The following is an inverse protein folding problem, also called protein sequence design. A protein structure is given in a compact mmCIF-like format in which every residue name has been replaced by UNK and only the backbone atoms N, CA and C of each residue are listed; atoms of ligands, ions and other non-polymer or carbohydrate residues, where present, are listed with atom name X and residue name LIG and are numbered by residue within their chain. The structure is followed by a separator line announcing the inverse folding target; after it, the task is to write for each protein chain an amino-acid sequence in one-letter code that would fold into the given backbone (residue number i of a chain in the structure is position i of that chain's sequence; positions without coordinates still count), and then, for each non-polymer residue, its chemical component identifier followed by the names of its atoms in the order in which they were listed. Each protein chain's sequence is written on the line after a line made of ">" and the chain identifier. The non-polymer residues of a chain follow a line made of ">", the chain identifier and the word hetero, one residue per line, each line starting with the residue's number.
data_IF_241478979242
#
_entry.id   IF_241478979242
#
_cell.length_a   1.000
_cell.length_b   1.000
_cell.length_c   1.000
_cell.angle_alpha   90.00
_cell.angle_beta   90.00
_cell.angle_gamma   90.00
#
_symmetry.space_group_name_H-M   'P 1'
#
loop_
_entity.id
_entity.type
_entity.pdbx_description
1 polymer ?
#
# COMPACT_ATOMS: atom_id res chain seq x y z
N UNK A 1 16.19 -0.14 17.41
CA UNK A 1 15.13 0.78 16.50
C UNK A 1 14.86 -0.38 15.26
N UNK A 2 13.61 -1.04 15.62
CA UNK A 2 13.17 -1.51 14.28
C UNK A 2 12.57 -0.94 12.94
N UNK A 3 13.27 -1.02 11.65
CA UNK A 3 13.28 -0.43 10.31
C UNK A 3 11.79 -0.53 9.96
N UNK A 4 11.43 -0.15 8.80
CA UNK A 4 9.58 -0.55 8.83
C UNK A 4 9.91 -1.66 7.43
N UNK A 5 11.47 -1.30 6.78
CA UNK A 5 11.81 -2.45 5.70
C UNK A 5 11.88 -3.80 6.55
N UNK A 6 12.69 -3.97 7.52
CA UNK A 6 13.18 -5.25 8.45
C UNK A 6 11.73 -5.53 8.62
N UNK A 7 10.34 -4.59 9.34
CA UNK A 7 9.31 -5.64 9.58
C UNK A 7 8.88 -6.07 8.22
N UNK A 8 8.83 -5.44 7.36
CA UNK A 8 7.86 -5.58 6.04
C UNK A 8 8.05 -6.87 5.57
N UNK A 9 9.62 -7.52 5.80
CA UNK A 9 9.99 -8.64 5.47
C UNK A 9 10.18 -9.68 6.51
N UNK A 10 9.48 -9.46 7.85
CA UNK A 10 9.55 -10.46 9.02
C UNK A 10 8.12 -10.89 8.81
N UNK A 11 8.51 -12.65 8.67
CA UNK A 11 7.73 -13.51 8.49
C UNK A 11 7.13 -13.69 9.72
N UNK A 12 8.10 -13.39 10.88
CA UNK A 12 7.57 -13.67 12.41
C UNK A 12 6.58 -12.73 12.87
N UNK A 13 6.24 -11.80 12.23
CA UNK A 13 4.95 -10.90 12.46
C UNK A 13 3.57 -11.45 12.86
N UNK A 14 3.71 -12.53 12.23
CA UNK A 14 2.09 -13.68 12.15
C UNK A 14 2.92 -14.90 12.37
N UNK A 15 1.55 -15.76 12.19
CA UNK A 15 1.69 -16.98 12.62
C UNK A 15 1.53 -17.57 11.35
N UNK A 16 1.29 -17.48 9.99
CA UNK A 16 1.13 -17.70 9.14
C UNK A 16 2.21 -18.06 8.09
N UNK A 17 3.01 -17.20 9.17
CA UNK A 17 4.83 -17.91 8.21
C UNK A 17 4.84 -16.94 6.72
N UNK A 18 3.79 -15.87 7.15
CA UNK A 18 3.71 -14.91 5.77
C UNK A 18 4.58 -13.67 6.05
N UNK A 19 5.01 -13.00 5.21
CA UNK A 19 5.64 -11.41 5.63
C UNK A 19 4.85 -10.52 4.28
N UNK A 20 4.86 -9.18 4.99
CA UNK A 20 3.97 -8.35 3.91
C UNK A 20 4.84 -8.70 2.68
N UNK A 21 6.34 -8.69 2.73
CA UNK A 21 6.61 -8.56 1.32
C UNK A 21 6.24 -10.16 0.05
N UNK A 22 6.28 -11.06 1.46
CA UNK A 22 5.33 -12.34 0.12
C UNK A 22 4.82 -12.76 -0.35
N UNK A 23 3.57 -11.08 -0.32
CA UNK A 23 2.66 -10.75 -1.64
C UNK A 23 3.20 -9.38 -1.94
N UNK A 24 3.80 -8.52 -1.25
CA UNK A 24 3.89 -7.25 -2.04
C UNK A 24 5.09 -7.05 -2.42
N UNK A 25 6.42 -7.96 -2.89
CA UNK A 25 7.76 -8.03 -3.29
C UNK A 25 7.39 -7.01 -4.63
N UNK A 26 8.87 -6.40 -4.83
CA UNK A 26 8.45 -5.64 -6.34
C UNK A 26 7.76 -5.16 -6.90
N UNK A 27 6.37 -5.01 -5.96
CA UNK A 27 5.18 -3.66 -5.99
C UNK A 27 4.02 -4.87 -6.77
N UNK A 28 4.39 -6.09 -6.60
CA UNK A 28 3.11 -7.15 -6.34
C UNK A 28 2.53 -7.06 -6.03
N UNK A 29 1.00 -7.33 -6.61
CA UNK A 29 -0.06 -7.26 -5.91
C UNK A 29 -0.84 -6.20 -4.89
N UNK A 30 -0.07 -4.73 -5.41
CA UNK A 30 -0.76 -3.74 -5.58
C UNK A 30 -1.76 -3.40 -6.60
N UNK A 31 -2.65 -3.20 -6.48
CA UNK A 31 -3.55 -2.39 -7.14
C UNK A 31 -3.10 -0.75 -7.77
N UNK A 32 -3.32 -0.50 -8.90
CA UNK A 32 -3.39 0.82 -9.68
C UNK A 32 -3.66 1.65 -8.39
N UNK A 33 -4.82 1.81 -7.38
CA UNK A 33 -5.57 2.19 -6.71
C UNK A 33 -4.73 2.97 -5.64
N UNK A 34 -3.56 1.81 -5.09
CA UNK A 34 -2.31 2.44 -4.18
C UNK A 34 -1.79 3.42 -4.25
N UNK A 35 -1.75 3.89 -5.71
CA UNK A 35 -1.24 5.39 -6.33
C UNK A 35 -1.92 6.47 -5.53
N UNK A 36 -3.28 6.04 -5.02
CA UNK A 36 -4.40 7.35 -5.01
C UNK A 36 -3.81 7.57 -3.45
N UNK A 37 -3.93 8.94 -2.85
CA UNK A 37 -3.91 9.56 -1.79
C UNK A 37 -5.07 8.50 -0.49
N UNK A 38 -4.29 7.89 0.75
CA UNK A 38 -5.44 7.42 1.82
C UNK A 38 -5.86 8.56 2.33
N UNK A 39 -7.61 8.37 2.40
CA UNK A 39 -8.13 6.84 2.58
C UNK A 39 -8.67 7.15 1.29
N UNK A 40 -8.65 5.71 0.66
CA UNK A 40 -9.16 5.16 -0.44
C UNK A 40 -9.56 3.67 -0.18
N UNK A 41 -10.36 2.96 -1.18
CA UNK A 41 -10.59 1.71 -1.16
C UNK A 41 -9.67 1.05 -1.61
N UNK A 42 -9.65 -0.30 -1.40
CA UNK A 42 -8.28 -1.24 -1.75
C UNK A 42 -9.20 -2.66 -1.15
N UNK A 43 -9.36 -3.13 -2.59
CA UNK A 43 -9.75 -4.35 -3.06
C UNK A 43 -10.31 -5.61 -1.81
N UNK A 44 -8.81 -5.71 -1.41
CA UNK A 44 -8.32 -6.62 -0.11
C UNK A 44 -9.41 -6.72 0.59
N UNK A 45 -9.36 -5.31 1.18
CA UNK A 45 -10.34 -4.64 2.66
C UNK A 45 -11.81 -4.94 2.39
N UNK A 46 -12.02 -4.11 1.03
CA UNK A 46 -13.40 -4.91 0.53
C UNK A 46 -13.96 -5.72 0.85
N UNK A 47 -13.34 -6.67 -0.34
CA UNK A 47 -13.56 -8.22 -0.72
C UNK A 47 -14.00 -8.85 0.61
N UNK A 48 -12.88 -8.96 1.91
CA UNK A 48 -12.55 -9.83 3.04
C UNK A 48 -13.19 -9.31 4.37
N UNK A 49 -12.81 -8.04 4.11
CA UNK A 49 -13.71 -6.89 5.76
C UNK A 49 -14.53 -6.00 5.56
N UNK A 50 -15.30 -6.39 4.15
CA UNK A 50 -16.37 -4.91 3.99
C UNK A 50 -16.36 -3.89 4.96
N UNK A 51 -15.27 -3.24 4.40
CA UNK A 51 -14.32 -1.75 4.58
C UNK A 51 -14.35 -1.50 3.40
N UNK A 52 -15.28 -0.30 3.01
CA UNK A 52 -15.40 0.37 1.38
C UNK A 52 -14.33 1.90 1.43
N UNK A 53 -13.43 2.14 2.58
CA UNK A 53 -12.45 3.04 2.92
C UNK A 53 -11.13 2.56 3.81
N UNK A 54 -9.68 2.62 3.50
CA UNK A 54 -8.99 2.13 4.74
C UNK A 54 -8.27 3.46 4.55
N UNK A 55 -7.88 3.78 5.43
CA UNK A 55 -5.97 4.79 6.13
C UNK A 55 -5.78 3.38 5.99
N UNK A 56 -4.04 4.09 5.72
CA UNK A 56 -2.92 3.48 5.51
C UNK A 56 -2.48 1.98 6.60
N UNK A 57 -2.79 2.79 7.92
CA UNK A 57 -2.28 2.10 9.11
C UNK A 57 -2.98 0.80 9.17
N UNK A 58 -4.41 1.44 9.20
CA UNK A 58 -5.70 0.46 9.08
C UNK A 58 -5.67 -0.55 7.83
N UNK A 59 -5.04 -0.36 6.41
CA UNK A 59 -4.83 -1.54 5.41
C UNK A 59 -3.46 -2.40 6.33
N UNK A 60 -2.55 -1.85 6.72
CA UNK A 60 -1.55 -2.22 7.32
C UNK A 60 -2.14 -3.38 8.41
N UNK A 61 -2.69 -2.76 9.58
CA UNK A 61 -3.26 -3.32 10.38
C UNK A 61 -4.31 -4.63 9.80
N UNK A 62 -4.65 -4.36 8.72
CA UNK A 62 -5.74 -5.92 8.27
C UNK A 62 -4.71 -6.68 7.33
N UNK A 63 -3.45 -6.11 6.50
CA UNK A 63 -2.73 -7.37 6.32
C UNK A 63 -2.02 -8.53 7.12
N UNK A 64 -2.10 -7.32 8.20
CA UNK A 64 -1.20 -8.10 9.33
C UNK A 64 -2.35 -9.20 10.21
N UNK A 65 -3.59 -8.80 10.40
CA UNK A 65 -4.51 -9.74 10.60
C UNK A 65 -5.21 -10.84 9.96
N UNK A 66 -5.44 -10.32 8.70
CA UNK A 66 -6.71 -11.49 7.70
C UNK A 66 -5.63 -12.51 6.95
N UNK A 67 -4.53 -12.06 6.45
CA UNK A 67 -3.58 -12.68 5.54
C UNK A 67 -2.24 -13.52 6.60
N UNK A 68 -1.88 -12.85 7.27
CA UNK A 68 -0.40 -13.21 8.15
C UNK A 68 -1.27 -13.85 9.27
N UNK A 69 -2.24 -13.91 9.97
CA UNK A 69 -2.44 -14.37 11.38
C UNK A 69 -1.81 -13.59 12.35
N UNK A 70 -1.58 -12.14 12.59
CA UNK A 70 -0.55 -12.05 13.11
C UNK A 70 -1.64 -10.86 14.49
N UNK A 71 -1.60 -10.67 15.74
CA UNK A 71 -1.82 -9.74 16.28
C UNK A 71 -1.64 -8.42 15.80
N UNK A 72 -3.07 -7.49 15.95
CA UNK A 72 -2.33 -6.29 15.57
C UNK A 72 -1.54 -5.44 16.15
N UNK A 73 -0.45 -4.86 15.81
CA UNK A 73 -0.18 -3.62 17.03
C UNK A 73 -0.94 -2.55 17.26
N UNK A 74 -0.11 -2.03 18.62
CA UNK A 74 -0.81 -0.69 19.44
C UNK A 74 -0.61 0.26 18.14
N UNK A 75 -1.60 1.20 18.08
CA UNK A 75 -2.03 2.53 17.68
C UNK A 75 -0.62 2.93 17.83
N UNK A 76 -0.35 3.35 18.96
CA UNK A 76 1.03 4.20 18.87
C UNK A 76 2.67 3.31 19.27
N UNK A 77 2.03 2.15 18.92
CA UNK A 77 3.60 1.60 18.55
C UNK A 77 4.18 2.11 17.60
N UNK A 78 5.59 2.11 17.70
CA UNK A 78 6.63 2.40 16.85
C UNK A 78 6.73 1.62 15.70
N UNK A 79 6.28 0.14 16.26
CA UNK A 79 6.56 -0.80 14.99
C UNK A 79 5.59 -0.47 14.02
N UNK A 80 4.12 -0.05 14.31
CA UNK A 80 3.37 0.35 13.33
C UNK A 80 3.54 1.45 12.61
N UNK A 81 4.10 3.08 13.53
CA UNK A 81 4.89 3.89 12.79
C UNK A 81 5.73 3.49 11.56
N UNK A 82 6.42 2.70 12.00
CA UNK A 82 7.57 2.73 11.38
C UNK A 82 6.86 2.05 9.51
N UNK A 83 6.18 0.57 10.35
CA UNK A 83 5.73 -0.08 8.85
C UNK A 83 4.77 1.07 7.70
N UNK A 84 4.00 2.51 8.81
CA UNK A 84 2.83 3.19 8.07
C UNK A 84 4.35 4.20 6.90
N UNK A 85 5.26 4.35 7.60
CA UNK A 85 6.21 5.20 7.41
C UNK A 85 6.86 4.74 5.89
N UNK A 86 7.51 3.55 6.08
CA UNK A 86 7.71 2.77 5.11
C UNK A 86 7.07 2.37 3.36
N UNK A 87 5.62 2.09 4.02
CA UNK A 87 4.91 1.98 3.05
C UNK A 87 4.21 3.29 2.18
N UNK A 88 4.17 4.05 3.06
CA UNK A 88 4.35 5.47 2.18
C UNK A 88 5.03 5.32 1.98
N UNK A 89 6.31 5.57 1.99
CA UNK A 89 7.75 5.41 1.00
C UNK A 89 7.11 4.95 -0.41
N UNK A 90 7.13 3.75 -0.19
CA UNK A 90 6.53 2.54 -1.61
C UNK A 90 5.66 3.05 -2.34
N UNK A 91 4.52 3.56 -1.63
CA UNK A 91 3.58 4.46 -2.22
C UNK A 91 3.76 5.47 -2.99
N UNK A 92 4.76 6.38 -2.90
CA UNK A 92 5.58 7.77 -3.55
C UNK A 92 6.14 6.73 -4.46
N UNK A 93 6.97 5.81 -4.90
CA UNK A 93 7.62 5.51 -5.67
C UNK A 93 6.90 4.66 -6.41
N UNK A 94 5.35 4.07 -6.05
CA UNK A 94 4.87 3.51 -7.12
C UNK A 94 4.01 4.61 -7.96
N UNK A 95 4.08 5.36 -7.32
CA UNK A 95 2.94 6.97 -7.77
C UNK A 95 4.26 6.99 -8.60
N UNK A 96 5.42 7.64 -8.51
CA UNK A 96 6.44 7.97 -9.44
C UNK A 96 6.69 6.76 -10.69
N UNK A 97 6.77 6.00 -10.22
CA UNK A 97 6.72 4.89 -11.36
C UNK A 97 5.54 4.71 -12.14
N UNK A 98 4.24 4.69 -11.71
CA UNK A 98 3.50 5.37 -12.98
C UNK A 98 3.03 6.25 -13.53
N UNK A 99 3.86 7.76 -13.47
CA UNK A 99 3.75 8.33 -13.88
C UNK A 99 4.52 8.45 -14.77
N UNK A 100 5.95 7.81 -14.73
CA UNK A 100 6.94 7.67 -15.74
C UNK A 100 6.55 6.64 -16.81
N UNK A 101 5.03 5.48 -16.77
CA UNK A 101 4.40 4.23 -17.35
C UNK A 101 3.56 4.99 -18.01
N UNK A 102 2.68 5.73 -17.32
CA UNK A 102 1.70 6.66 -18.12
C UNK A 102 2.06 8.09 -18.56
N UNK A 103 1.89 8.32 -19.96
CA UNK A 103 1.50 9.33 -20.80
C UNK A 103 1.76 10.52 -19.96
N UNK A 104 2.82 11.27 -19.44
CA UNK A 104 3.70 12.49 -18.92
C UNK A 104 2.22 13.52 -19.50
N UNK A 105 1.09 13.71 -19.01
CA UNK A 105 -0.01 14.60 -19.00
C UNK A 105 0.64 16.32 -19.18
N UNK A 106 1.55 16.38 -20.00
CA UNK A 106 2.26 17.87 -19.84
C UNK A 106 0.99 18.66 -19.56
N UNK A 107 0.70 19.45 -19.01
CA UNK A 107 -0.11 20.64 -18.55
C UNK A 107 -0.54 21.65 -19.69
N UNK A 108 0.45 21.77 -20.63
CA UNK A 108 0.46 22.72 -21.74
C UNK A 108 0.51 21.80 -22.99
N UNK A 109 -0.05 20.67 -23.17
CA UNK A 109 -0.44 20.20 -24.30
C UNK A 109 -1.50 20.85 -24.92
N UNK A 110 -1.32 21.20 -26.52
CA UNK A 110 -2.68 21.85 -27.08
C UNK A 110 -3.80 20.86 -27.00
N UNK A 111 -4.68 21.27 -26.81
CA UNK A 111 -6.28 20.00 -26.96
C UNK A 111 -6.33 20.19 -28.86
N UNK A 112 -5.90 18.67 -29.72
CA UNK A 112 -6.63 18.89 -30.81
C UNK A 112 -7.99 18.81 -30.41
N UNK A 113 -8.64 19.80 -31.33
CA UNK A 113 -10.12 19.62 -31.35
C UNK A 113 -10.34 18.42 -32.97
N UNK A 114 -11.63 17.95 -32.54
CA UNK A 114 -12.23 17.09 -33.91
C UNK A 114 -12.04 17.74 -35.10
N UNK A 115 -11.32 17.56 -36.23
CA UNK A 115 -11.80 17.99 -37.39
C UNK A 115 -13.03 17.55 -37.98
N UNK A 116 -13.76 17.97 -39.20
CA UNK A 116 -14.96 18.31 -39.41
C UNK A 116 -15.82 16.91 -39.60
#
# INVERSE_FOLDING_TARGET
>A
MQDGETLFKDAKLGTSGMACESCHADNAAFMPTFAEPYPHAVDMATEKGGIDTVHLDEMIQFCMVVPMAAKPLPWDSRELAALTAYTAGRQKAFQAAQQATGKATNPCAPKTAPSP
#
